data_IF_931802000536
#
_entry.id   IF_931802000536
#
_cell.length_a   1.000
_cell.length_b   1.000
_cell.length_c   1.000
_cell.angle_alpha   90.00
_cell.angle_beta   90.00
_cell.angle_gamma   90.00
#
_symmetry.space_group_name_H-M   'P 1'
#
loop_
_entity.id
_entity.type
_entity.pdbx_description
1 polymer ?
#
# COMPACT_ATOMS: atom_id res chain seq x y z
N UNK A 1 14.27 -20.60 7.03
CA UNK A 1 12.93 -20.25 6.68
C UNK A 1 12.39 -19.52 6.14
N UNK A 2 12.00 -19.45 4.63
CA UNK A 2 11.43 -18.61 4.03
C UNK A 2 10.77 -17.29 4.62
N UNK A 3 10.04 -16.70 4.82
CA UNK A 3 9.48 -15.77 5.30
C UNK A 3 7.99 -15.39 4.58
N UNK A 4 7.09 -16.17 5.43
CA UNK A 4 5.35 -15.99 4.33
C UNK A 4 4.53 -15.13 5.05
N UNK A 5 5.21 -13.73 5.11
CA UNK A 5 4.45 -12.70 4.62
C UNK A 5 4.35 -12.04 3.68
N UNK A 6 3.56 -11.53 3.19
CA UNK A 6 2.91 -10.59 1.80
C UNK A 6 2.99 -9.33 2.48
N UNK A 7 3.40 -7.92 1.58
CA UNK A 7 3.58 -7.07 1.78
C UNK A 7 2.71 -6.11 0.45
N UNK A 8 2.00 -5.47 0.29
CA UNK A 8 1.58 -4.49 -0.85
C UNK A 8 1.68 -3.03 -0.04
N UNK A 9 2.05 -2.39 -1.46
CA UNK A 9 1.59 -0.39 -1.25
C UNK A 9 0.49 -0.36 -2.10
N UNK A 10 -0.43 0.64 -1.25
CA UNK A 10 -1.83 1.02 -2.03
C UNK A 10 -1.58 2.84 -2.06
N UNK A 11 -1.11 2.55 -3.02
CA UNK A 11 -1.15 4.45 -3.21
C UNK A 11 -2.42 4.93 -3.63
N UNK A 12 -2.83 6.01 -2.86
CA UNK A 12 -4.24 6.74 -3.09
C UNK A 12 -3.86 8.28 -3.34
N UNK A 13 -4.79 8.80 -4.54
CA UNK A 13 -4.33 9.84 -5.22
C UNK A 13 -6.12 10.96 -4.75
N UNK A 14 -5.91 12.07 -5.05
CA UNK A 14 -6.31 13.54 -4.41
C UNK A 14 -8.19 13.09 -5.24
N UNK A 15 -8.43 12.19 -6.08
CA UNK A 15 -9.74 11.97 -6.45
C UNK A 15 -9.95 10.08 -6.23
N UNK A 16 -9.38 9.60 -5.36
CA UNK A 16 -9.49 8.70 -4.57
C UNK A 16 -8.93 7.13 -5.36
N UNK A 17 -8.67 7.24 -6.33
CA UNK A 17 -7.82 6.46 -7.27
C UNK A 17 -6.89 5.91 -6.21
N UNK A 18 -6.83 4.25 -6.67
CA UNK A 18 -6.01 3.47 -5.75
C UNK A 18 -5.17 2.90 -6.76
N UNK A 19 -3.90 2.77 -6.67
CA UNK A 19 -2.83 2.53 -7.47
C UNK A 19 -2.01 0.74 -6.34
N UNK A 20 -2.15 -0.33 -6.77
CA UNK A 20 -1.83 -1.04 -5.97
C UNK A 20 -0.51 -1.84 -6.45
N UNK A 21 0.44 -1.92 -5.62
CA UNK A 21 2.14 -2.58 -6.01
C UNK A 21 2.28 -3.77 -4.78
N UNK A 22 2.14 -5.02 -5.40
CA UNK A 22 2.38 -5.89 -4.71
C UNK A 22 4.22 -6.43 -4.77
N UNK A 23 4.51 -6.85 -3.53
CA UNK A 23 5.84 -6.95 -2.85
C UNK A 23 6.46 -8.19 -3.75
N UNK A 24 7.49 -8.64 -4.08
CA UNK A 24 8.19 -9.76 -4.48
C UNK A 24 9.70 -9.94 -4.01
N UNK A 25 10.42 -11.10 -3.82
CA UNK A 25 11.59 -11.21 -3.99
C UNK A 25 12.59 -10.54 -4.14
N UNK A 26 13.58 -9.80 -3.62
CA UNK A 26 14.83 -8.43 -4.39
C UNK A 26 16.23 -9.36 -3.72
N UNK A 27 16.90 -9.24 -4.77
CA UNK A 27 18.21 -9.51 -4.52
C UNK A 27 18.78 -8.97 -3.68
N UNK A 28 18.76 -7.25 -3.53
CA UNK A 28 19.79 -6.70 -2.51
C UNK A 28 18.96 -5.67 -1.11
N UNK A 29 17.60 -6.27 -0.67
CA UNK A 29 16.37 -5.71 0.00
C UNK A 29 15.58 -6.51 0.36
N UNK A 30 15.64 -7.88 0.31
CA UNK A 30 14.54 -8.43 1.05
C UNK A 30 13.70 -8.72 -0.13
N UNK A 31 12.45 -7.93 0.09
CA UNK A 31 11.42 -7.59 -0.83
C UNK A 31 10.86 -6.36 -1.06
N UNK A 32 10.90 -6.18 -2.19
CA UNK A 32 10.51 -4.60 -2.80
C UNK A 32 9.11 -4.57 -4.13
N UNK A 33 8.56 -3.38 -4.16
CA UNK A 33 7.60 -3.84 -5.42
C UNK A 33 7.79 -4.74 -6.19
N UNK A 34 7.14 -5.61 -7.13
CA UNK A 34 7.00 -5.92 -8.40
C UNK A 34 6.63 -5.08 -9.82
N UNK A 35 7.60 -5.45 -10.59
CA UNK A 35 7.10 -4.30 -11.82
C UNK A 35 6.17 -4.37 -12.62
N UNK A 36 4.77 -4.40 -11.22
CA UNK A 36 3.13 -4.28 -12.04
C UNK A 36 2.21 -3.46 -11.09
N UNK A 37 1.50 -2.97 -11.52
CA UNK A 37 0.63 -1.70 -10.82
C UNK A 37 -0.73 -1.98 -11.00
N UNK A 38 -1.37 -2.36 -10.47
CA UNK A 38 -2.75 -2.43 -10.32
C UNK A 38 -3.37 -1.23 -9.94
N UNK A 39 -4.61 -1.12 -10.99
CA UNK A 39 -5.50 0.15 -9.99
C UNK A 39 -6.98 -0.04 -9.85
N UNK A 40 -7.71 1.21 -9.05
CA UNK A 40 -9.00 0.43 -9.05
C UNK A 40 -9.55 1.89 -9.18
N UNK A 41 -10.20 2.97 -9.99
CA UNK A 41 -10.74 3.74 -9.88
C UNK A 41 -11.63 3.99 -9.06
N UNK A 42 -12.08 5.65 -9.08
CA UNK A 42 -12.92 6.05 -7.83
C UNK A 42 -14.00 5.21 -8.34
N UNK A 43 -15.32 5.19 -7.15
CA UNK A 43 -16.29 5.04 -7.73
C UNK A 43 -16.57 3.50 -7.09
N UNK A 44 -15.64 2.65 -6.25
CA UNK A 44 -15.92 1.66 -6.06
C UNK A 44 -16.30 1.30 -4.71
N UNK A 45 -16.97 0.28 -4.64
CA UNK A 45 -18.12 -0.25 -3.68
C UNK A 45 -17.11 -1.26 -2.44
N UNK A 46 -17.54 -1.58 -1.50
CA UNK A 46 -16.89 -2.57 -0.30
C UNK A 46 -16.42 -3.95 -1.15
N UNK A 47 -17.65 -4.37 -1.87
CA UNK A 47 -17.00 -5.95 -2.67
C UNK A 47 -16.01 -5.47 -3.51
N UNK A 48 -15.86 -4.65 -4.31
CA UNK A 48 -14.61 -4.05 -5.33
C UNK A 48 -13.30 -4.13 -4.79
N UNK A 49 -13.43 -2.72 -3.71
CA UNK A 49 -12.29 -3.14 -2.83
C UNK A 49 -11.67 -4.34 -2.18
N UNK A 50 -12.58 -5.11 -1.77
CA UNK A 50 -12.17 -6.01 -1.05
C UNK A 50 -11.38 -7.16 -2.46
N UNK A 51 -11.66 -7.08 -3.04
CA UNK A 51 -11.38 -7.65 -4.18
C UNK A 51 -10.32 -7.04 -5.24
N UNK A 52 -10.05 -6.00 -4.76
CA UNK A 52 -8.98 -5.27 -5.42
C UNK A 52 -7.38 -5.97 -4.41
N UNK A 53 -7.49 -5.66 -3.52
CA UNK A 53 -6.99 -6.17 -2.39
C UNK A 53 -6.69 -7.54 -2.32
N UNK A 54 -7.17 -8.19 -2.15
CA UNK A 54 -6.88 -9.72 -2.11
C UNK A 54 -5.79 -10.23 -4.05
N UNK A 55 -6.53 -9.15 -4.64
CA UNK A 55 -5.68 -9.55 -6.16
C UNK A 55 -4.41 -9.52 -5.99
N UNK A 56 -4.17 -8.12 -5.28
CA UNK A 56 -2.88 -7.44 -4.70
C UNK A 56 -2.28 -8.73 -4.13
N UNK A 57 -2.63 -9.27 -2.94
CA UNK A 57 -1.88 -10.46 -1.99
C UNK A 57 -1.69 -11.22 -2.69
N UNK A 58 -2.86 -11.67 -3.64
CA UNK A 58 -2.22 -12.45 -4.92
C UNK A 58 -1.24 -12.97 -5.48
N UNK A 59 -0.88 -11.41 -5.84
CA UNK A 59 0.20 -11.63 -7.16
C UNK A 59 1.72 -11.17 -6.16
N UNK A 60 1.47 -11.00 -4.54
CA UNK A 60 2.61 -10.90 -4.17
C UNK A 60 3.36 -11.90 -4.17
N UNK A 61 4.88 -12.37 -4.75
CA UNK A 61 5.69 -13.05 -4.98
C UNK A 61 5.57 -13.96 -5.80
N UNK A 62 4.81 -13.53 -6.65
CA UNK A 62 4.07 -13.99 -8.55
C UNK A 62 5.57 -13.70 -9.24
N UNK A 63 6.45 -13.00 -9.32
CA UNK A 63 7.98 -12.45 -9.85
C UNK A 63 8.65 -11.74 -9.37
N UNK A 64 10.08 -11.87 -9.38
CA UNK A 64 10.81 -10.98 -8.50
C UNK A 64 11.22 -9.76 -8.99
N UNK A 65 11.38 -8.63 -7.65
CA UNK A 65 11.09 -7.54 -8.01
C UNK A 65 12.48 -7.10 -8.63
N UNK A 66 12.55 -6.20 -9.39
CA UNK A 66 13.48 -5.41 -10.55
C UNK A 66 14.29 -4.56 -9.82
N UNK A 67 15.16 -4.80 -8.96
CA UNK A 67 16.20 -3.49 -8.84
C UNK A 67 16.18 -2.78 -9.08
N UNK A 68 17.06 -2.74 -10.47
CA UNK A 68 18.05 -1.88 -10.88
C UNK A 68 16.53 -0.23 -11.95
N UNK A 69 15.21 -0.73 -12.05
CA UNK A 69 14.41 -0.08 -12.66
C UNK A 69 13.52 0.97 -11.41
N UNK A 70 13.09 1.89 -12.43
CA UNK A 70 12.13 2.91 -11.58
C UNK A 70 11.18 2.34 -10.99
N UNK A 71 10.27 2.57 -9.70
CA UNK A 71 9.03 2.08 -9.11
C UNK A 71 7.77 2.38 -10.25
N UNK A 72 7.21 0.99 -10.22
CA UNK A 72 6.13 1.11 -11.23
C UNK A 72 5.28 2.07 -11.39
N UNK A 73 4.98 2.39 -9.79
CA UNK A 73 4.29 3.59 -10.12
C UNK A 73 4.78 5.35 -10.25
N UNK A 74 6.06 4.90 -10.56
CA UNK A 74 6.97 6.26 -11.07
C UNK A 74 6.76 5.91 -12.11
N UNK A 75 7.08 5.05 -13.19
CA UNK A 75 7.19 5.08 -14.34
C UNK A 75 5.36 5.08 -14.77
N UNK A 76 4.05 4.38 -14.50
CA UNK A 76 3.06 4.70 -14.42
C UNK A 76 3.27 6.22 -15.16
N UNK A 77 2.64 7.19 -13.63
CA UNK A 77 2.57 8.77 -14.15
C UNK A 77 3.94 9.39 -14.57
N UNK A 78 4.62 8.59 -15.28
CA UNK A 78 5.84 9.18 -15.94
C UNK A 78 6.65 10.37 -15.50
N UNK A 79 6.77 10.20 -13.97
CA UNK A 79 7.70 11.28 -12.71
C UNK A 79 9.25 11.09 -12.72
N UNK A 80 9.61 11.69 -13.38
CA UNK A 80 11.66 12.10 -13.21
C UNK A 80 11.66 11.42 -12.05
N UNK A 81 11.16 11.07 -11.07
CA UNK A 81 11.53 10.65 -10.34
C UNK A 81 10.60 9.38 -8.71
N UNK A 82 11.28 9.11 -7.99
CA UNK A 82 9.93 8.36 -7.02
C UNK A 82 9.43 9.92 -6.55
N UNK A 83 10.51 10.54 -5.75
CA UNK A 83 9.77 11.68 -4.90
C UNK A 83 8.87 12.59 -5.93
N UNK A 84 8.74 12.83 -6.98
CA UNK A 84 8.46 13.38 -7.79
C UNK A 84 6.75 12.91 -8.12
N UNK A 85 6.96 11.36 -8.55
CA UNK A 85 6.05 10.55 -8.73
C UNK A 85 4.86 10.48 -7.10
N UNK A 86 5.25 10.49 -5.74
CA UNK A 86 4.59 10.32 -5.25
C UNK A 86 4.13 11.49 -3.93
N UNK A 87 4.33 12.87 -4.74
CA UNK A 87 4.43 13.83 -3.92
C UNK A 87 2.59 14.68 -3.23
N UNK A 88 1.99 13.95 -4.86
CA UNK A 88 0.74 14.02 -4.12
C UNK A 88 -0.10 12.93 -3.73
N UNK A 89 0.10 11.87 -3.41
CA UNK A 89 -0.04 10.55 -3.21
C UNK A 89 -0.06 10.65 -1.75
N UNK A 90 -1.02 9.94 -1.57
CA UNK A 90 -0.77 9.06 0.40
C UNK A 90 -0.35 7.86 0.08
N UNK A 91 -0.23 6.86 1.22
CA UNK A 91 -0.06 5.52 0.74
C UNK A 91 0.18 4.61 2.40
N UNK A 92 -1.12 3.58 1.64
CA UNK A 92 -1.49 2.62 3.17
C UNK A 92 -0.74 1.24 2.52
N UNK A 93 0.11 0.79 3.49
CA UNK A 93 1.06 -0.50 3.77
C UNK A 93 0.11 -1.67 3.81
N UNK A 94 -0.06 -2.55 3.30
CA UNK A 94 -1.03 -3.92 3.72
C UNK A 94 0.07 -4.93 3.86
N UNK A 95 0.09 -5.37 4.93
CA UNK A 95 0.49 -6.70 5.50
C UNK A 95 0.17 -8.04 5.55
N UNK A 96 0.07 -9.05 5.08
CA UNK A 96 -0.46 -10.60 5.39
C UNK A 96 0.43 -11.47 5.80
N UNK A 97 0.30 -12.77 6.75
CA UNK A 97 0.80 -13.75 7.18
C UNK A 97 -0.47 -14.87 7.66
N UNK A 98 -0.13 -15.84 7.49
CA UNK A 98 -0.99 -17.01 7.96
C UNK A 98 -1.03 -17.24 9.21
N UNK A 99 0.03 -16.71 9.64
CA UNK A 99 -0.25 -16.91 11.41
C UNK A 99 -1.00 -15.22 12.39
N UNK A 100 -0.45 -14.44 11.60
CA UNK A 100 -1.09 -12.99 12.28
C UNK A 100 -2.10 -12.49 11.68
N UNK A 101 -2.79 -13.02 10.46
CA UNK A 101 -3.47 -12.49 9.68
C UNK A 101 -3.15 -11.47 9.16
N UNK A 102 -3.77 -9.85 8.98
CA UNK A 102 -3.54 -8.67 7.57
C UNK A 102 -3.44 -7.62 8.83
N UNK A 103 -2.39 -6.49 8.35
CA UNK A 103 -2.37 -5.44 9.00
C UNK A 103 -2.11 -4.40 7.99
N UNK A 104 -3.14 -3.43 8.14
CA UNK A 104 -2.64 -2.32 7.43
C UNK A 104 -2.53 -0.76 7.94
N UNK A 105 -1.61 -0.35 7.53
CA UNK A 105 -0.69 0.67 8.37
C UNK A 105 -1.02 2.22 7.51
N UNK A 106 -1.33 3.04 7.95
CA UNK A 106 -1.96 4.39 7.31
C UNK A 106 -0.07 4.99 7.17
N UNK A 107 0.27 6.00 6.63
CA UNK A 107 1.40 6.72 6.28
C UNK A 107 0.45 8.38 6.53
N UNK A 108 1.97 9.22 6.68
CA UNK A 108 1.62 10.30 6.46
C UNK A 108 2.53 10.44 5.74
N UNK A 109 2.30 11.75 4.33
CA UNK A 109 3.04 11.46 3.23
C UNK A 109 4.01 13.01 3.62
N UNK A 110 4.96 12.87 4.06
CA UNK A 110 5.70 14.43 4.77
C UNK A 110 6.68 14.84 3.14
N UNK A 111 7.02 16.39 3.00
CA UNK A 111 7.83 16.86 2.36
C UNK A 111 9.13 16.31 2.72
N UNK A 112 9.20 16.43 3.60
CA UNK A 112 11.26 16.40 4.02
C UNK A 112 11.45 14.31 4.38
N UNK A 113 10.21 13.63 4.53
CA UNK A 113 11.09 12.09 5.02
C UNK A 113 10.68 11.20 3.87
N UNK A 114 9.24 11.76 3.49
CA UNK A 114 8.60 10.82 2.37
C UNK A 114 7.43 10.50 3.50
N UNK A 115 6.89 9.17 2.83
CA UNK A 115 5.79 8.34 3.60
C UNK A 115 6.32 8.07 4.99
N UNK A 116 5.61 8.27 6.23
CA UNK A 116 5.68 7.97 7.84
C UNK A 116 4.98 7.09 7.92
N UNK A 117 5.12 5.75 8.53
CA UNK A 117 4.19 4.70 9.38
C UNK A 117 3.76 5.35 10.41
N UNK A 118 2.26 5.62 10.42
CA UNK A 118 1.55 5.93 11.66
C UNK A 118 1.57 4.22 12.34
N UNK A 119 2.60 3.73 13.35
CA UNK A 119 2.20 2.47 13.84
C UNK A 119 1.71 2.65 15.05
N UNK A 120 0.92 3.79 15.44
CA UNK A 120 0.05 3.91 16.36
C UNK A 120 -1.45 3.97 15.71
N UNK A 121 -1.66 3.68 14.59
CA UNK A 121 -3.47 3.39 13.77
C UNK A 121 -3.03 2.36 13.22
N UNK A 122 -2.19 1.31 13.46
CA UNK A 122 -2.27 -0.33 12.81
C UNK A 122 -4.22 -0.46 12.97
N UNK A 123 -4.60 -1.40 11.62
CA UNK A 123 -5.89 -1.86 11.38
C UNK A 123 -5.28 -3.53 11.34
N UNK A 124 -5.89 -4.54 11.87
CA UNK A 124 -5.59 -5.27 12.55
C UNK A 124 -6.51 -6.43 12.32
N UNK A 125 -6.45 -7.22 11.57
CA UNK A 125 -7.48 -8.54 11.33
C UNK A 125 -7.11 -10.05 11.06
N UNK A 126 -7.78 -10.51 11.80
CA UNK A 126 -7.66 -12.30 11.63
C UNK A 126 -7.33 -12.77 10.40
N UNK A 127 -6.60 -14.36 10.09
CA UNK A 127 -6.70 -14.21 8.89
C UNK A 127 -8.53 -14.77 8.00
N UNK A 128 -9.08 -15.43 9.21
CA UNK A 128 -10.48 -15.78 8.81
C UNK A 128 -11.72 -14.55 9.05
N UNK A 129 -11.14 -13.22 8.67
CA UNK A 129 -11.78 -12.13 8.90
C UNK A 129 -12.88 -12.12 7.73
N UNK A 130 -14.23 -11.83 7.65
CA UNK A 130 -14.88 -11.89 6.95
C UNK A 130 -15.06 -10.58 5.98
N UNK A 131 -15.92 -10.65 4.84
CA UNK A 131 -15.34 -9.37 3.91
C UNK A 131 -15.94 -7.84 4.36
N UNK A 132 -16.97 -8.10 5.05
CA UNK A 132 -17.28 -7.12 5.71
C UNK A 132 -16.50 -5.89 6.87
N UNK A 133 -15.48 -7.50 7.58
CA UNK A 133 -14.57 -6.99 8.31
C UNK A 133 -13.88 -6.31 7.51
N UNK A 134 -13.26 -6.86 6.42
CA UNK A 134 -12.05 -6.34 5.83
C UNK A 134 -12.28 -5.07 5.13
N UNK A 135 -13.18 -5.04 4.27
CA UNK A 135 -13.73 -3.62 4.10
C UNK A 135 -14.08 -2.60 4.93
N UNK A 136 -14.51 -2.51 6.02
CA UNK A 136 -14.66 -1.89 7.39
C UNK A 136 -13.26 -1.05 7.67
N UNK A 137 -12.94 -2.19 8.18
CA UNK A 137 -11.13 -1.90 7.98
C UNK A 137 -10.38 -1.35 6.99
N UNK A 138 -10.10 -1.29 5.64
CA UNK A 138 -9.46 -0.77 4.73
C UNK A 138 -10.33 0.61 4.69
N UNK A 139 -11.31 0.76 4.45
CA UNK A 139 -12.22 1.95 4.58
C UNK A 139 -11.68 3.11 5.94
N UNK A 140 -11.76 2.45 6.66
CA UNK A 140 -10.76 3.62 8.04
C UNK A 140 -9.25 3.74 7.54
N UNK A 141 -8.77 2.73 7.61
CA UNK A 141 -7.22 2.81 7.40
C UNK A 141 -6.82 3.64 5.91
N UNK A 142 -7.99 3.56 5.28
CA UNK A 142 -7.56 4.43 3.88
C UNK A 142 -8.21 6.07 4.34
N UNK A 143 -9.34 6.53 4.97
CA UNK A 143 -9.17 7.85 5.52
C UNK A 143 -8.13 8.01 6.69
N UNK A 144 -7.48 7.27 6.71
CA UNK A 144 -6.68 7.68 7.94
C UNK A 144 -5.33 8.06 7.27
N UNK A 145 -5.04 7.85 5.91
CA UNK A 145 -3.68 8.15 5.42
C UNK A 145 -3.60 9.92 4.65
N UNK A 146 -2.42 10.58 5.10
CA UNK A 146 -2.33 12.14 5.34
C UNK A 146 -1.66 12.11 3.97
N UNK A 147 -1.58 13.71 3.11
CA UNK A 147 -0.62 13.77 2.32
C UNK A 147 -0.39 15.23 2.20
N UNK A 148 1.14 15.15 2.06
CA UNK A 148 1.12 16.71 1.88
C UNK A 148 1.45 17.37 3.09
N UNK A 149 1.50 16.80 4.27
CA UNK A 149 1.54 17.29 5.37
C UNK A 149 3.13 17.09 6.19
N UNK A 150 2.93 18.06 7.39
CA UNK A 150 4.06 17.82 8.16
C UNK A 150 3.63 16.56 9.46
N UNK A 151 4.80 16.16 10.07
CA UNK A 151 4.31 15.30 11.22
C UNK A 151 3.37 16.65 12.25
N UNK A 152 4.12 18.05 12.41
CA UNK A 152 3.19 18.53 13.26
C UNK A 152 1.66 18.78 13.31
N UNK A 153 1.67 18.96 11.57
CA UNK A 153 0.01 18.98 11.01
C UNK A 153 -0.76 17.96 11.17
N UNK A 154 0.04 16.50 11.44
CA UNK A 154 -0.59 15.69 11.95
C UNK A 154 -1.53 15.31 13.48
N UNK A 155 -0.95 16.21 14.07
CA UNK A 155 -1.41 16.59 15.37
C UNK A 155 -2.74 17.62 15.79
N UNK A 156 -2.92 18.17 14.69
CA UNK A 156 -3.55 19.12 14.90
C UNK A 156 -5.50 18.75 14.87
#
# INVERSE_FOLDING_TARGET
>A
MAQDYKIINIYIDKNKALYGAPFGPSEKYGKRPIDRLFLLMPGYNDEMLCAFVDRLFDKCDSEAAKDDVPPSIQTYLKAKSYKEAIKNLGLLVGFYSEGDGFAFTPTINTAEKGFVMCDDKVFELRPNCTRKEMANALSKALKSVRVGQTEEDSTK
#
